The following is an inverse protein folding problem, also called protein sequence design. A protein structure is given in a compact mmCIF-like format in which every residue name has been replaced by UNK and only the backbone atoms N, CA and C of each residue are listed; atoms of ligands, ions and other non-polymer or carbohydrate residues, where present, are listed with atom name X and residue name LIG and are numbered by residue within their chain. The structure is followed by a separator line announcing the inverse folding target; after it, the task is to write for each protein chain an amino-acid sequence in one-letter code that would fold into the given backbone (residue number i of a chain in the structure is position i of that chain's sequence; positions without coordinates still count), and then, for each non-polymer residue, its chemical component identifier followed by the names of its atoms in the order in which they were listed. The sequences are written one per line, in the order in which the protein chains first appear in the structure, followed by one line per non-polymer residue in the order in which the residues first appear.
data_IF_017478009748
#
_entry.id   IF_017478009748
#
_cell.length_a   1.000
_cell.length_b   1.000
_cell.length_c   1.000
_cell.angle_alpha   90.00
_cell.angle_beta   90.00
_cell.angle_gamma   90.00
#
_symmetry.space_group_name_H-M   'P 1'
#
loop_
_entity.id
_entity.type
_entity.pdbx_description
1 polymer ?
#
# COMPACT_ATOMS: atom_id res chain seq x y z
N UNK A 1 -2.16 -8.09 4.04
CA UNK A 1 -1.31 -9.10 4.29
C UNK A 1 -1.87 -10.16 3.90
N UNK A 2 -3.16 -10.26 4.00
CA UNK A 2 -3.94 -11.91 3.81
C UNK A 2 -4.16 -12.18 2.18
N UNK A 3 -4.33 -11.11 1.50
CA UNK A 3 -4.48 -11.13 0.13
C UNK A 3 -2.99 -10.92 -1.21
N UNK A 4 -1.84 -11.45 -0.45
CA UNK A 4 -0.69 -11.54 -0.67
C UNK A 4 0.37 -11.27 -0.07
N UNK A 5 1.59 -12.65 -0.19
CA UNK A 5 2.92 -12.19 0.60
C UNK A 5 3.87 -11.40 0.54
N UNK A 6 3.86 -10.70 -0.86
CA UNK A 6 4.46 -9.74 -0.96
C UNK A 6 4.03 -8.18 -0.11
N UNK A 7 3.39 -8.51 0.61
CA UNK A 7 2.99 -6.94 1.30
C UNK A 7 3.01 -7.59 2.73
N UNK A 8 3.75 -6.63 3.36
CA UNK A 8 3.94 -6.75 5.17
C UNK A 8 4.29 -5.86 6.04
N UNK A 9 4.11 -5.68 6.96
CA UNK A 9 3.74 -4.23 7.76
C UNK A 9 4.77 -5.10 8.77
N UNK A 10 5.86 -5.47 8.67
CA UNK A 10 7.11 -5.95 9.68
C UNK A 10 7.99 -4.58 9.59
N UNK A 11 8.33 -4.36 8.72
CA UNK A 11 8.94 -2.98 8.28
C UNK A 11 8.09 -1.73 7.68
N UNK A 12 8.38 -0.59 8.10
CA UNK A 12 7.31 0.40 7.72
C UNK A 12 8.21 2.13 7.88
N UNK A 13 7.86 3.11 7.26
CA UNK A 13 8.02 4.68 8.14
C UNK A 13 7.53 4.81 9.55
N UNK A 14 7.91 5.51 10.35
CA UNK A 14 7.51 5.99 11.36
C UNK A 14 6.06 6.73 11.07
N UNK A 15 5.62 6.48 12.47
CA UNK A 15 4.40 6.92 12.04
C UNK A 15 4.11 8.91 12.01
N UNK A 16 3.25 9.55 11.05
CA UNK A 16 3.45 11.08 11.00
C UNK A 16 2.45 11.37 12.34
N UNK A 17 2.71 12.04 13.01
CA UNK A 17 1.60 12.65 14.03
C UNK A 17 0.41 13.50 13.32
N UNK A 18 -0.46 13.54 13.63
CA UNK A 18 -1.71 14.39 13.21
C UNK A 18 -1.07 15.75 13.17
N UNK A 19 -1.93 16.38 12.30
CA UNK A 19 -1.31 17.78 11.41
C UNK A 19 0.08 17.80 10.96
N UNK A 20 1.09 17.11 10.95
CA UNK A 20 2.20 17.27 10.45
C UNK A 20 2.68 16.37 9.21
N UNK A 21 1.48 15.78 8.28
CA UNK A 21 1.48 15.80 7.15
C UNK A 21 2.76 16.80 6.16
N UNK A 22 3.58 16.07 5.09
CA UNK A 22 3.70 17.23 4.14
C UNK A 22 3.03 17.33 3.07
N UNK A 23 2.31 18.16 3.11
CA UNK A 23 1.42 18.59 2.33
C UNK A 23 2.21 19.21 0.98
N UNK A 24 3.47 19.27 1.05
CA UNK A 24 3.89 19.34 -0.78
C UNK A 24 3.71 18.34 -1.61
N UNK A 25 2.52 17.31 -1.00
CA UNK A 25 2.88 15.53 -1.87
C UNK A 25 1.42 15.49 -1.97
N UNK A 26 0.70 15.48 -3.55
CA UNK A 26 -0.49 15.11 -3.51
C UNK A 26 -1.34 14.24 -2.59
N UNK A 27 -0.86 12.63 -2.32
CA UNK A 27 -1.28 12.29 -1.85
C UNK A 27 -1.77 12.42 -0.13
N UNK A 28 -0.80 13.60 0.17
CA UNK A 28 -1.26 14.15 1.83
C UNK A 28 -2.17 14.95 1.31
N UNK A 29 -2.15 15.86 0.62
CA UNK A 29 -3.03 16.92 0.73
C UNK A 29 -4.96 16.34 -0.15
N UNK A 30 -4.93 14.91 -0.63
CA UNK A 30 -6.22 14.38 -1.09
C UNK A 30 -6.49 13.91 0.05
N UNK A 31 -5.41 13.30 0.90
CA UNK A 31 -6.08 12.44 2.53
C UNK A 31 -6.26 13.74 3.05
N UNK A 32 -6.09 14.80 3.23
CA UNK A 32 -6.12 15.72 4.23
C UNK A 32 -7.61 16.31 3.95
N UNK A 33 -7.99 16.76 2.80
CA UNK A 33 -8.81 17.40 2.18
C UNK A 33 -10.08 16.87 2.14
N UNK A 34 -10.25 15.53 1.87
CA UNK A 34 -11.21 14.35 1.98
C UNK A 34 -11.29 13.74 3.01
N UNK A 35 -10.91 13.70 4.20
CA UNK A 35 -10.92 12.68 5.09
C UNK A 35 -12.17 12.42 5.80
N UNK A 36 -12.80 13.84 5.75
CA UNK A 36 -13.74 13.66 6.60
C UNK A 36 -15.06 12.93 5.47
N UNK A 37 -14.73 12.77 4.67
CA UNK A 37 -15.59 12.08 3.59
C UNK A 37 -15.23 10.33 3.24
N UNK A 38 -14.48 10.31 4.03
CA UNK A 38 -13.78 9.11 4.08
C UNK A 38 -13.00 8.56 2.87
N UNK A 39 -12.22 9.57 2.65
CA UNK A 39 -11.49 9.30 1.35
C UNK A 39 -10.01 8.67 2.37
N UNK A 40 -9.34 7.80 1.31
CA UNK A 40 -7.70 7.31 1.51
C UNK A 40 -7.33 7.43 0.18
N UNK A 41 -6.19 8.17 0.29
CA UNK A 41 -4.82 7.90 -0.26
C UNK A 41 -3.59 7.72 -0.09
N UNK A 42 -2.95 6.42 -0.55
CA UNK A 42 -1.53 6.08 -0.15
C UNK A 42 -0.58 5.90 -1.58
N UNK A 43 0.05 5.72 -1.44
CA UNK A 43 1.26 5.44 -2.76
C UNK A 43 1.67 3.96 -1.91
N UNK A 44 1.62 3.21 -3.03
CA UNK A 44 2.11 1.72 -3.66
C UNK A 44 3.62 1.94 -3.68
N UNK A 45 4.51 1.65 -3.07
CA UNK A 45 5.85 1.06 -4.00
C UNK A 45 6.53 -0.21 -3.74
N UNK A 46 6.98 -0.33 -4.73
CA UNK A 46 7.61 -1.78 -4.97
C UNK A 46 9.32 -1.46 -4.78
N UNK A 47 9.57 -2.71 -4.24
CA UNK A 47 10.93 -2.78 -3.72
C UNK A 47 11.83 -2.71 -4.71
N UNK A 48 13.04 -1.89 -4.78
CA UNK A 48 14.35 -2.24 -5.61
C UNK A 48 14.99 -3.58 -5.57
N UNK A 49 14.72 -4.68 -4.38
CA UNK A 49 15.78 -5.19 -4.23
C UNK A 49 14.21 -6.84 -3.91
N UNK A 50 14.74 -7.78 -4.04
CA UNK A 50 14.16 -9.14 -3.66
C UNK A 50 13.48 -8.79 -2.07
N UNK A 51 12.32 -9.34 -2.00
CA UNK A 51 11.70 -9.81 -0.77
C UNK A 51 11.84 -10.18 0.75
N UNK A 52 12.09 -10.06 1.44
CA UNK A 52 13.19 -10.74 2.83
C UNK A 52 12.04 -11.86 3.38
N UNK A 53 10.62 -11.32 3.29
CA UNK A 53 10.14 -12.10 3.76
C UNK A 53 9.51 -13.58 3.03
N UNK A 54 9.69 -12.70 1.71
CA UNK A 54 9.18 -14.12 0.35
C UNK A 54 10.32 -13.89 -0.71
N UNK A 55 11.19 -14.48 -0.32
CA UNK A 55 12.29 -13.95 -1.51
C UNK A 55 12.23 -15.21 -2.88
N UNK A 56 12.70 -14.60 -4.02
CA UNK A 56 12.70 -15.35 -5.40
C UNK A 56 14.43 -15.41 -5.55
N UNK A 57 14.64 -16.96 -4.95
CA UNK A 57 16.44 -17.09 -5.30
C UNK A 57 16.83 -17.19 -6.75
N UNK A 58 15.96 -17.13 -7.53
CA UNK A 58 15.98 -17.15 -8.82
C UNK A 58 16.45 -15.65 -9.80
N UNK A 59 14.80 -15.22 -9.79
CA UNK A 59 14.69 -13.45 -10.07
C UNK A 59 14.36 -12.63 -9.50
N UNK A 60 14.50 -12.76 -8.18
CA UNK A 60 14.45 -11.78 -6.89
C UNK A 60 13.33 -10.70 -7.51
N UNK A 61 12.89 -9.88 -6.82
CA UNK A 61 11.46 -9.31 -7.66
C UNK A 61 12.11 -8.50 -9.33
N UNK A 62 10.89 -9.51 -9.55
CA UNK A 62 10.20 -9.30 -11.27
C UNK A 62 9.52 -8.20 -11.73
N UNK A 63 9.24 -7.80 -12.81
CA UNK A 63 7.92 -7.27 -13.27
C UNK A 63 6.76 -8.36 -12.85
N UNK A 64 6.94 -9.33 -13.30
CA UNK A 64 5.60 -10.71 -13.08
C UNK A 64 5.04 -10.20 -11.38
N UNK A 65 6.46 -10.25 -10.60
CA UNK A 65 5.79 -10.02 -9.08
C UNK A 65 5.25 -8.64 -9.08
N UNK A 66 5.29 -7.38 -9.68
CA UNK A 66 4.85 -6.49 -9.85
C UNK A 66 3.74 -6.50 -10.53
N UNK A 67 3.24 -7.27 -11.36
CA UNK A 67 2.20 -7.11 -11.99
C UNK A 67 0.63 -8.05 -11.25
N UNK A 68 1.20 -9.28 -10.24
CA UNK A 68 0.53 -9.88 -9.56
C UNK A 68 0.55 -9.10 -8.19
N UNK A 69 1.06 -8.65 -7.53
CA UNK A 69 0.65 -7.37 -6.55
C UNK A 69 -0.16 -6.32 -6.90
N UNK A 70 -0.36 -5.99 -8.40
CA UNK A 70 -1.05 -5.18 -8.57
C UNK A 70 -2.47 -5.87 -8.55
N UNK A 71 -2.57 -7.02 -8.94
CA UNK A 71 -4.01 -8.15 -9.34
C UNK A 71 -3.86 -8.02 -7.92
N UNK A 72 -3.19 -8.70 -6.70
CA UNK A 72 -3.90 -8.73 -5.97
C UNK A 72 -4.28 -7.64 -4.75
N UNK A 73 -3.79 -6.71 -5.20
CA UNK A 73 -4.36 -5.66 -4.23
C UNK A 73 -5.84 -4.93 -5.00
N UNK A 74 -6.36 -5.57 -5.52
CA UNK A 74 -7.57 -5.63 -6.19
C UNK A 74 -8.90 -6.04 -5.04
N UNK A 75 -8.33 -7.28 -4.79
CA UNK A 75 -8.65 -7.70 -3.50
C UNK A 75 -9.26 -7.30 -2.35
N UNK A 76 -7.37 -6.48 -1.99
CA UNK A 76 -8.01 -5.71 -0.90
C UNK A 76 -8.84 -4.31 -1.05
N UNK A 77 -8.88 -3.70 -2.37
CA UNK A 77 -9.94 -2.88 -2.05
C UNK A 77 -11.15 -2.87 -2.54
N UNK A 78 -11.69 -4.20 -3.07
CA UNK A 78 -12.73 -4.55 -2.69
C UNK A 78 -13.33 -5.32 -1.38
N UNK A 79 -12.23 -5.79 -0.78
CA UNK A 79 -12.87 -5.81 0.85
C UNK A 79 -12.94 -4.26 1.49
N UNK A 80 -12.35 -3.75 0.67
CA UNK A 80 -11.94 -1.98 1.47
C UNK A 80 -13.67 -1.28 1.34
N UNK A 81 -13.90 -1.90 0.56
CA UNK A 81 -15.39 -1.00 0.36
C UNK A 81 -16.76 -1.58 0.64
N UNK A 82 -16.36 -2.73 0.77
CA UNK A 82 -17.62 -3.76 0.88
C UNK A 82 -17.49 -3.72 2.35
N UNK A 83 -16.77 -3.56 3.04
CA UNK A 83 -16.53 -2.77 4.82
C UNK A 83 -17.12 -1.51 4.73
N UNK A 84 -17.07 -0.72 3.77
CA UNK A 84 -17.76 0.60 4.13
C UNK A 84 -19.35 0.70 3.78
N UNK A 85 -19.96 -0.29 3.13
CA UNK A 85 -21.03 -0.18 2.80
C UNK A 85 -21.95 -0.76 4.21
N UNK A 86 -21.32 -1.14 4.68
CA UNK A 86 -21.95 -2.20 6.56
C UNK A 86 -21.96 -1.23 7.17
#
# INVERSE_FOLDING_TARGET
ERRTPDFQTQHGYAITPAGKADLSMSTNQLAERFSAQGCVSMTLEMPFKDHDLAPDTLQAWSPERSRQLGRDCLGALLEWLETRER
#
